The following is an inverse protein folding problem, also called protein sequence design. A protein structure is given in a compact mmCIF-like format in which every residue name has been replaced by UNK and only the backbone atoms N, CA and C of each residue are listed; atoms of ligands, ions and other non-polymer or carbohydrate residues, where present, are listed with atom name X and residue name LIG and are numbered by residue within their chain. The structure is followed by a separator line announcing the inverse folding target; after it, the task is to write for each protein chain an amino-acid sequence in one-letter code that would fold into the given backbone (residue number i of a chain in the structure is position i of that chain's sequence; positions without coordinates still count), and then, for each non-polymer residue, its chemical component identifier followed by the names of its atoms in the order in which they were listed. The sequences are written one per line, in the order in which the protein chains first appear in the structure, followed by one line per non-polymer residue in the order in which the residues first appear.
data_IF_654880373960
#
_entry.id   IF_654880373960
#
_cell.length_a   1.000
_cell.length_b   1.000
_cell.length_c   1.000
_cell.angle_alpha   90.00
_cell.angle_beta   90.00
_cell.angle_gamma   90.00
#
_symmetry.space_group_name_H-M   'P 1'
#
loop_
_entity.id
_entity.type
_entity.pdbx_description
1 polymer ?
#
# COMPACT_ATOMS: atom_id res chain seq x y z
N UNK A 1 15.95 1.13 -0.04
CA UNK A 1 15.63 0.79 -2.01
C UNK A 1 16.82 0.11 -2.41
N UNK A 2 17.76 1.04 -2.76
CA UNK A 2 19.02 1.03 -3.62
C UNK A 2 19.62 -0.38 -3.32
N UNK A 3 19.85 -0.99 -2.01
CA UNK A 3 20.40 -2.39 -2.02
C UNK A 3 19.59 -3.52 -2.26
N UNK A 4 18.13 -3.54 -2.03
CA UNK A 4 16.87 -4.34 -2.32
C UNK A 4 17.22 -4.73 -4.13
N UNK A 5 17.29 -3.58 -4.30
CA UNK A 5 17.56 -3.23 -5.96
C UNK A 5 18.37 -3.86 -6.44
N UNK A 6 19.62 -3.84 -6.25
CA UNK A 6 20.57 -4.59 -6.30
C UNK A 6 21.09 -5.49 -6.05
N UNK A 7 20.12 -5.93 -5.05
CA UNK A 7 20.48 -7.73 -4.40
C UNK A 7 19.21 -8.80 -5.52
N UNK A 8 18.53 -8.27 -5.98
CA UNK A 8 16.62 -8.70 -6.52
C UNK A 8 16.48 -7.32 -8.10
N UNK A 9 17.37 -7.50 -9.04
CA UNK A 9 16.95 -7.16 -10.31
C UNK A 9 15.65 -7.25 -11.17
N UNK A 10 15.05 -8.55 -10.79
CA UNK A 10 13.99 -9.30 -11.66
C UNK A 10 13.32 -9.14 -10.54
N UNK A 11 13.05 -8.35 -9.34
CA UNK A 11 11.78 -8.10 -8.44
C UNK A 11 10.79 -6.98 -9.18
N UNK A 12 9.30 -7.53 -9.00
CA UNK A 12 8.42 -6.45 -9.40
C UNK A 12 7.46 -5.83 -8.42
N UNK A 13 7.43 -4.69 -8.80
CA UNK A 13 6.58 -3.12 -7.96
C UNK A 13 5.52 -3.40 -8.63
N UNK A 14 5.02 -3.29 -7.13
CA UNK A 14 3.16 -2.74 -7.13
C UNK A 14 2.97 -1.48 -6.48
N UNK A 15 1.51 -0.78 -6.80
CA UNK A 15 1.34 -0.04 -6.25
C UNK A 15 -0.25 -0.19 -5.28
N UNK A 16 0.06 -0.04 -4.36
CA UNK A 16 -1.41 -1.02 -3.18
C UNK A 16 -1.73 0.94 -2.76
N UNK A 17 -3.23 0.80 -2.65
CA UNK A 17 -3.98 1.89 -1.97
C UNK A 17 -4.83 1.17 -1.24
N UNK A 18 -4.89 1.60 0.28
CA UNK A 18 -5.78 1.12 1.22
C UNK A 18 -6.53 2.01 1.80
N UNK A 19 -7.44 2.09 1.81
CA UNK A 19 -8.66 2.97 2.50
C UNK A 19 -9.63 2.41 3.63
N UNK A 20 -10.36 3.89 4.28
CA UNK A 20 -11.15 3.42 5.22
C UNK A 20 -12.54 4.00 5.70
N UNK A 21 -13.46 4.15 5.56
CA UNK A 21 -14.14 4.61 5.46
C UNK A 21 -13.92 6.60 6.55
N UNK A 22 -14.53 7.41 5.50
CA UNK A 22 -14.06 8.86 6.05
C UNK A 22 -14.25 9.31 7.38
N UNK A 23 -13.62 9.85 8.02
CA UNK A 23 -14.07 10.84 9.53
C UNK A 23 -14.29 11.96 9.55
N UNK A 24 -14.85 12.04 10.21
CA UNK A 24 -15.68 13.66 10.36
C UNK A 24 -15.06 14.69 11.62
N UNK A 25 -13.70 14.08 12.40
CA UNK A 25 -13.38 14.44 13.47
C UNK A 25 -12.27 14.14 13.27
N UNK A 26 -10.87 14.93 14.13
CA UNK A 26 -9.47 15.21 14.16
C UNK A 26 -8.74 14.00 15.08
N UNK A 27 -9.35 13.79 15.95
CA UNK A 27 -9.20 12.96 16.86
C UNK A 27 -9.32 11.34 16.42
N UNK A 28 -10.18 11.22 15.76
CA UNK A 28 -10.89 10.23 15.36
C UNK A 28 -10.00 9.83 13.78
N UNK A 29 -9.62 10.93 13.31
CA UNK A 29 -8.69 10.75 12.14
C UNK A 29 -7.12 10.21 12.30
N UNK A 30 -6.61 10.65 13.50
CA UNK A 30 -5.48 9.83 14.12
C UNK A 30 -5.41 8.87 14.72
N UNK A 31 -6.64 8.73 15.41
CA UNK A 31 -6.63 7.02 16.15
C UNK A 31 -6.29 5.92 14.81
N UNK A 32 -7.29 6.71 13.42
CA UNK A 32 -7.45 5.58 12.26
C UNK A 32 -6.28 5.44 11.49
N UNK A 33 -5.34 6.66 11.43
CA UNK A 33 -3.89 6.34 10.99
C UNK A 33 -2.84 5.49 11.83
N UNK A 34 -3.04 5.64 12.80
CA UNK A 34 -2.50 5.05 14.00
C UNK A 34 -2.62 3.35 13.61
N UNK A 35 -4.50 3.18 13.82
CA UNK A 35 -4.81 1.50 12.96
C UNK A 35 -4.33 1.12 11.64
N UNK A 36 -4.27 2.45 10.75
CA UNK A 36 -4.13 1.66 9.34
C UNK A 36 -2.65 1.60 9.69
N UNK A 37 -1.73 2.12 10.52
CA UNK A 37 -0.53 1.54 10.21
C UNK A 37 -0.37 0.35 11.67
N UNK A 38 -1.04 -0.09 12.21
CA UNK A 38 -1.04 -1.14 12.61
C UNK A 38 -1.80 -2.40 12.22
N UNK A 39 -2.62 -2.09 10.94
CA UNK A 39 -3.31 -2.95 10.31
C UNK A 39 -2.00 -3.50 9.23
N UNK A 40 -1.77 -2.46 9.12
CA UNK A 40 -1.04 -2.69 7.33
C UNK A 40 0.38 -3.57 8.22
N UNK A 41 1.02 -3.46 9.40
CA UNK A 41 2.01 -4.33 9.87
C UNK A 41 1.60 -5.89 9.98
N UNK A 42 0.13 -5.92 10.83
CA UNK A 42 -0.21 -7.65 10.96
C UNK A 42 -0.83 -8.00 9.59
N UNK A 43 -0.94 -7.20 8.54
CA UNK A 43 -1.63 -7.74 7.22
C UNK A 43 0.07 -8.31 6.31
N UNK A 44 0.85 -7.24 6.10
CA UNK A 44 2.20 -8.25 5.57
C UNK A 44 3.03 -9.20 6.54
N UNK A 45 2.19 -9.43 7.69
CA UNK A 45 2.79 -10.61 8.31
C UNK A 45 2.05 -11.80 8.10
N UNK A 46 0.99 -11.61 7.35
CA UNK A 46 0.24 -12.87 6.52
C UNK A 46 1.24 -13.86 5.50
N UNK A 47 0.71 -15.07 6.12
CA UNK A 47 1.56 -15.85 5.01
C UNK A 47 1.67 -16.03 3.63
N UNK A 48 0.89 -15.66 2.92
CA UNK A 48 0.71 -15.25 1.30
C UNK A 48 1.04 -13.77 0.75
N UNK A 49 1.36 -12.96 2.26
CA UNK A 49 2.13 -11.44 1.72
C UNK A 49 3.24 -11.49 2.04
N UNK A 50 4.02 -12.33 3.44
CA UNK A 50 5.15 -12.32 3.89
C UNK A 50 6.25 -13.45 2.88
N UNK A 51 5.16 -14.39 1.83
CA UNK A 51 5.88 -15.14 1.18
C UNK A 51 6.78 -14.40 -0.23
N UNK A 52 5.54 -13.50 -0.04
CA UNK A 52 5.90 -13.09 -1.82
C UNK A 52 6.50 -11.38 -1.64
N UNK A 53 5.96 -10.86 -0.86
CA UNK A 53 6.80 -9.13 -0.32
C UNK A 53 8.38 -9.48 -0.21
N UNK A 54 9.09 -8.63 -0.58
CA UNK A 54 10.78 -8.82 -0.74
C UNK A 54 11.13 -7.34 0.44
N UNK A 55 9.91 -6.26 0.52
CA UNK A 55 9.94 -5.20 0.72
C UNK A 55 8.94 -4.05 0.60
N UNK A 56 8.51 -2.89 0.98
CA UNK A 56 7.91 -1.86 0.91
C UNK A 56 8.23 -0.70 1.43
N UNK A 57 7.58 0.16 0.86
CA UNK A 57 7.70 1.95 0.99
C UNK A 57 6.52 2.34 1.33
N UNK A 58 6.11 3.24 2.47
CA UNK A 58 4.74 3.60 2.79
C UNK A 58 4.02 5.13 3.22
N UNK A 59 3.34 5.85 2.26
CA UNK A 59 2.89 7.00 2.95
C UNK A 59 1.27 7.12 3.47
N UNK A 60 1.28 7.57 4.82
CA UNK A 60 -0.25 7.92 4.39
C UNK A 60 -1.02 9.90 4.15
N UNK A 61 -1.59 9.83 3.28
CA UNK A 61 -2.49 10.93 2.65
C UNK A 61 -3.63 11.22 3.27
N UNK A 62 -4.00 12.21 3.57
CA UNK A 62 -5.10 12.78 3.83
C UNK A 62 -5.57 14.46 3.32
N UNK A 63 -7.19 13.70 2.80
CA UNK A 63 -7.51 14.68 1.79
C UNK A 63 -8.85 15.35 2.50
N UNK A 64 -9.28 16.40 2.41
CA UNK A 64 -10.50 17.02 3.38
C UNK A 64 -11.55 17.26 1.79
N UNK A 65 -13.25 16.47 1.95
CA UNK A 65 -13.79 16.57 1.42
C UNK A 65 -14.39 18.15 1.16
N UNK A 66 -14.63 18.60 -0.02
CA UNK A 66 -14.73 19.95 0.02
C UNK A 66 -16.21 20.46 0.42
N UNK A 67 -17.31 18.90 0.32
CA UNK A 67 -18.87 18.86 0.35
C UNK A 67 -19.40 18.63 1.68
N UNK A 68 -18.51 17.87 2.25
CA UNK A 68 -19.05 16.93 3.98
C UNK A 68 -17.64 17.86 5.18
N UNK A 69 -17.14 17.97 4.38
CA UNK A 69 -16.17 18.15 5.43
C UNK A 69 -14.84 17.13 6.07
N UNK A 70 -15.62 15.65 5.63
CA UNK A 70 -15.27 14.09 6.14
C UNK A 70 -13.18 14.59 5.64
N UNK A 71 -12.45 13.80 6.75
CA UNK A 71 -11.05 13.54 5.91
C UNK A 71 -11.27 11.99 5.21
N UNK A 72 -10.44 12.00 4.04
CA UNK A 72 -10.69 10.79 3.63
C UNK A 72 -8.84 10.33 3.48
N UNK A 73 -8.64 9.14 4.27
CA UNK A 73 -7.25 8.87 4.69
C UNK A 73 -7.20 8.07 3.64
N UNK A 74 -5.79 7.86 3.22
CA UNK A 74 -5.38 6.41 2.45
C UNK A 74 -3.85 6.03 2.79
N UNK A 75 -3.89 4.73 2.59
CA UNK A 75 -2.27 4.51 2.87
C UNK A 75 -2.07 3.92 1.60
N UNK A 76 -0.86 4.83 1.07
CA UNK A 76 -0.47 4.47 -0.24
C UNK A 76 0.65 3.89 -0.08
N UNK A 77 0.89 2.08 -0.79
CA UNK A 77 2.28 1.67 -0.08
C UNK A 77 3.10 1.47 -1.52
N UNK A 78 4.18 1.23 -1.81
CA UNK A 78 5.01 0.54 -2.92
C UNK A 78 5.60 -0.80 -2.26
N UNK A 79 5.20 -1.75 -3.20
CA UNK A 79 5.46 -2.66 -2.79
C UNK A 79 6.73 -3.01 -3.74
N UNK A 80 7.39 -4.19 -2.95
CA UNK A 80 8.68 -4.80 -3.90
C UNK A 80 8.20 -6.52 -3.72
N UNK A 81 7.88 -7.10 -4.84
CA UNK A 81 7.66 -8.41 -5.06
C UNK A 81 8.76 -9.71 -5.49
N UNK A 82 8.47 -10.50 -5.12
CA UNK A 82 9.18 -11.65 -5.68
C UNK A 82 8.78 -11.50 -7.67
N UNK A 83 10.75 -11.98 -8.14
CA UNK A 83 9.87 -11.82 -9.63
C UNK A 83 8.85 -12.91 -10.16
N UNK A 84 8.69 -14.29 -9.23
CA UNK A 84 8.08 -15.23 -9.31
C UNK A 84 5.88 -14.62 -9.06
N UNK A 85 5.62 -13.74 -8.88
CA UNK A 85 4.81 -13.18 -7.93
C UNK A 85 3.49 -13.36 -9.08
N UNK A 86 3.49 -12.78 -10.41
CA UNK A 86 2.83 -13.37 -11.50
C UNK A 86 2.79 -14.67 -12.14
N UNK A 87 3.73 -15.36 -11.86
CA UNK A 87 3.88 -16.51 -12.44
C UNK A 87 2.96 -18.21 -12.16
N UNK A 88 2.72 -17.45 -10.78
CA UNK A 88 1.91 -18.66 -10.19
C UNK A 88 0.75 -18.19 -9.38
N UNK A 89 -0.48 -18.85 -9.45
CA UNK A 89 -1.76 -18.60 -8.62
C UNK A 89 -1.47 -18.42 -7.06
N UNK A 90 -0.64 -19.53 -6.44
CA UNK A 90 -0.07 -19.54 -5.20
C UNK A 90 0.42 -18.23 -4.42
N UNK A 91 1.32 -17.51 -5.56
CA UNK A 91 2.21 -16.36 -5.33
C UNK A 91 1.18 -15.43 -5.63
N UNK A 92 0.62 -15.28 -6.59
CA UNK A 92 -0.46 -14.20 -7.08
C UNK A 92 -1.31 -13.41 -5.80
N UNK A 93 -1.66 -12.23 -5.55
CA UNK A 93 -2.44 -11.94 -4.61
C UNK A 93 -3.27 -11.27 -5.46
N UNK A 94 -4.85 -11.59 -5.79
CA UNK A 94 -5.78 -10.95 -6.47
C UNK A 94 -6.14 -9.34 -5.24
N UNK A 95 -6.98 -8.45 -6.62
CA UNK A 95 -7.03 -7.80 -5.64
C UNK A 95 -7.93 -7.93 -4.84
N UNK A 96 -9.12 -8.75 -4.46
CA UNK A 96 -10.04 -9.27 -3.72
C UNK A 96 -9.70 -9.79 -2.53
N UNK A 97 -8.45 -10.32 -2.44
CA UNK A 97 -7.57 -11.08 -1.65
C UNK A 97 -7.33 -9.98 -0.34
N UNK A 98 -5.94 -9.27 -1.51
CA UNK A 98 -5.94 -7.93 -0.75
C UNK A 98 -6.75 -7.32 -0.34
N UNK A 99 -8.09 -7.03 -0.70
CA UNK A 99 -9.30 -6.55 0.34
C UNK A 99 -9.59 -7.17 1.30
N UNK A 100 -9.17 -8.42 1.38
CA UNK A 100 -10.22 -9.57 2.53
C UNK A 100 -8.69 -9.29 3.54
N UNK A 101 -7.73 -9.08 3.19
CA UNK A 101 -6.41 -9.37 4.37
C UNK A 101 -7.00 -7.71 4.81
N UNK A 102 -6.92 -6.94 4.44
CA UNK A 102 -7.07 -5.35 4.64
C UNK A 102 -7.96 -5.09 5.56
N UNK A 103 -8.96 -5.88 5.03
CA UNK A 103 -10.31 -5.83 6.09
C UNK A 103 -10.14 -6.85 7.52
N UNK A 104 -9.97 -7.92 6.94
CA UNK A 104 -9.19 -8.81 8.46
C UNK A 104 -8.09 -7.77 9.36
N UNK A 105 -7.40 -7.84 8.86
CA UNK A 105 -5.89 -6.96 9.33
C UNK A 105 -6.75 -5.51 9.89
N UNK A 106 -7.48 -4.76 9.46
CA UNK A 106 -8.11 -3.67 10.33
C UNK A 106 -9.63 -4.10 11.43
N UNK A 107 -9.43 -5.03 10.98
CA UNK A 107 -11.17 -5.44 11.91
C UNK A 107 -12.38 -4.91 11.42
N UNK A 108 -12.25 -4.97 9.83
CA UNK A 108 -13.83 -3.68 9.58
C UNK A 108 -14.73 -4.41 9.13
N UNK A 109 -15.90 -4.10 9.95
CA UNK A 109 -17.41 -4.28 9.79
C UNK A 109 -17.99 -4.35 8.52
N UNK A 110 -17.15 -3.62 7.19
CA UNK A 110 -17.36 -3.32 6.35
C UNK A 110 -16.33 -3.81 4.94
N UNK A 111 -16.57 -3.88 3.82
CA UNK A 111 -15.90 -4.48 2.88
C UNK A 111 -15.43 -2.77 2.39
N UNK A 112 -13.70 -2.99 3.12
CA UNK A 112 -13.09 -1.46 2.37
C UNK A 112 -12.76 -1.30 0.70
N UNK A 113 -12.69 -0.21 0.31
CA UNK A 113 -11.85 -0.11 -1.48
C UNK A 113 -10.81 -0.52 -1.09
N UNK A 114 -9.80 -1.14 -1.97
CA UNK A 114 -8.60 -1.15 -2.32
C UNK A 114 -8.10 -1.50 -3.61
N UNK A 115 -6.88 -0.72 -3.49
CA UNK A 115 -6.64 -0.39 -5.54
C UNK A 115 -5.14 -1.19 -5.44
N UNK A 116 -4.77 -1.90 -6.52
CA UNK A 116 -3.28 -2.97 -6.65
C UNK A 116 -3.03 -2.81 -8.30
N UNK A 117 -1.99 -2.40 -8.57
CA UNK A 117 -1.51 -1.82 -9.88
C UNK A 117 -0.12 -2.56 -9.74
N UNK A 118 -0.03 -3.35 -11.07
CA UNK A 118 1.53 -3.73 -11.24
C UNK A 118 2.20 -1.97 -11.71
N UNK A 119 3.43 -1.97 -11.34
CA UNK A 119 4.19 -1.09 -12.08
C UNK A 119 4.44 -1.28 -13.08
N UNK A 120 4.20 -0.98 -14.46
CA UNK A 120 5.38 -1.00 -15.48
C UNK A 120 6.12 -0.12 -15.90
N UNK A 121 7.01 -0.78 -16.62
CA UNK A 121 8.36 0.06 -17.00
C UNK A 121 7.58 1.30 -18.23
N UNK A 122 7.86 2.45 -17.36
CA UNK A 122 7.88 3.16 -18.78
C UNK A 122 8.64 3.21 -19.91
N UNK A 123 8.23 3.66 -21.18
CA UNK A 123 9.29 3.43 -22.58
C UNK A 123 10.68 2.99 -22.63
N UNK A 124 11.40 4.00 -21.59
CA UNK A 124 12.61 4.19 -21.25
C UNK A 124 13.07 4.31 -20.25
N UNK A 125 12.44 3.76 -19.32
CA UNK A 125 13.09 3.63 -17.59
C UNK A 125 12.75 2.20 -17.31
N UNK A 126 13.30 1.66 -16.62
CA UNK A 126 13.46 0.21 -15.31
C UNK A 126 11.96 0.70 -14.70
N UNK A 127 11.59 -0.36 -14.70
CA UNK A 127 10.32 -0.80 -13.85
C UNK A 127 11.10 -0.28 -12.46
N UNK A 128 11.95 -0.20 -11.92
CA UNK A 128 12.34 0.47 -10.53
C UNK A 128 12.73 1.90 -10.66
N UNK A 129 13.29 2.61 -11.67
CA UNK A 129 12.82 4.17 -12.11
C UNK A 129 11.37 4.24 -12.16
N UNK A 130 10.41 3.42 -12.74
CA UNK A 130 9.10 3.51 -12.31
C UNK A 130 8.20 3.84 -11.44
N UNK A 131 9.00 2.79 -10.35
CA UNK A 131 8.59 2.76 -8.97
C UNK A 131 9.22 3.87 -7.98
N UNK A 132 10.50 4.39 -8.58
CA UNK A 132 10.87 5.75 -7.85
C UNK A 132 9.81 6.84 -8.44
N UNK A 133 9.72 7.16 -9.26
CA UNK A 133 8.68 7.90 -9.95
C UNK A 133 7.41 7.83 -9.11
N UNK A 134 6.83 7.07 -9.37
CA UNK A 134 5.55 6.90 -8.40
C UNK A 134 5.37 7.20 -7.13
N UNK A 135 6.53 6.47 -6.58
CA UNK A 135 6.84 6.96 -4.74
C UNK A 135 6.84 8.28 -4.63
N UNK A 136 7.53 9.22 -5.66
CA UNK A 136 7.67 10.42 -5.65
C UNK A 136 6.61 11.53 -5.48
N UNK A 137 5.60 11.17 -5.70
CA UNK A 137 4.30 11.98 -6.29
C UNK A 137 3.37 11.85 -4.64
N UNK A 138 3.98 11.22 -3.31
CA UNK A 138 3.36 11.13 -2.16
C UNK A 138 4.32 11.26 -1.57
N UNK A 139 4.36 12.64 -0.90
CA UNK A 139 5.47 13.59 -0.16
C UNK A 139 4.97 12.93 1.07
N UNK A 140 6.21 11.83 1.41
CA UNK A 140 5.65 11.76 3.20
C UNK A 140 5.24 12.95 4.12
N UNK A 141 4.35 12.65 4.43
CA UNK A 141 3.70 13.89 5.97
C UNK A 141 3.34 13.01 6.62
N UNK A 142 5.35 13.40 7.09
CA UNK A 142 5.53 12.99 8.36
C UNK A 142 5.19 14.88 9.24
N UNK A 143 4.26 15.08 9.92
CA UNK A 143 4.34 16.22 11.05
C UNK A 143 4.40 15.00 12.39
N UNK A 144 5.50 15.40 12.74
CA UNK A 144 6.14 15.45 14.01
C UNK A 144 5.16 15.46 15.28
N UNK A 145 5.00 14.68 15.77
CA UNK A 145 4.34 15.43 17.30
C UNK A 145 4.06 16.72 17.89
#
# INVERSE_FOLDING_TARGET
MAEVIRRKPKARWLFLTLTVKNVYDGEELNRNLSEMARGFRKMVQYKKVAKNMIGFMRASEVTVNSKDHSYNQHLHVLLCVESTYFKNQNNYIKQNEWTQFWKKAMKLNYTPVVNVQAIKPKKEKSDIASAVDETAKYPVKARTI
#
